data_IF_362777314175
#
_entry.id   IF_362777314175
#
_cell.length_a   1.000
_cell.length_b   1.000
_cell.length_c   1.000
_cell.angle_alpha   90.00
_cell.angle_beta   90.00
_cell.angle_gamma   90.00
#
_symmetry.space_group_name_H-M   'P 1'
#
loop_
_entity.id
_entity.type
_entity.pdbx_description
1 polymer ?
#
# COMPACT_ATOMS: atom_id res chain seq x y z
N UNK A 1 -15.66 1.82 -3.35
CA UNK A 1 -14.60 2.73 -2.84
C UNK A 1 -13.83 2.27 -2.92
N UNK A 2 -12.87 2.35 -3.55
CA UNK A 2 -11.44 1.83 -3.45
C UNK A 2 -10.60 2.72 -2.74
N UNK A 3 -9.35 1.74 -1.79
CA UNK A 3 -8.00 2.16 -0.96
C UNK A 3 -7.06 2.89 -1.78
N UNK A 4 -7.34 3.08 -2.64
CA UNK A 4 -6.42 3.85 -3.48
C UNK A 4 -6.62 5.19 -4.14
N UNK A 5 -8.28 5.52 -3.43
CA UNK A 5 -8.53 7.33 -3.60
C UNK A 5 -8.60 7.44 -1.95
N UNK A 6 -7.83 6.83 -0.94
CA UNK A 6 -7.44 7.42 0.16
C UNK A 6 -6.05 8.24 0.57
N UNK A 7 -5.42 8.04 -0.68
CA UNK A 7 -4.10 8.77 -0.88
C UNK A 7 -4.53 10.27 -0.88
N UNK A 8 -3.90 11.01 0.16
CA UNK A 8 -4.22 12.64 0.03
C UNK A 8 -4.93 12.97 0.73
N UNK A 9 -5.50 11.62 1.65
CA UNK A 9 -6.91 12.36 2.54
C UNK A 9 -6.28 12.70 4.01
N UNK A 10 -7.01 13.57 4.64
CA UNK A 10 -6.43 13.74 6.06
C UNK A 10 -7.36 12.71 7.15
N UNK A 11 -6.94 11.80 8.02
CA UNK A 11 -7.11 11.13 8.90
C UNK A 11 -8.61 11.59 9.35
N UNK A 12 -9.07 13.25 9.73
CA UNK A 12 -9.85 14.00 10.15
C UNK A 12 -11.18 13.62 8.89
N UNK A 13 -10.53 13.56 7.88
CA UNK A 13 -11.75 13.76 6.70
C UNK A 13 -12.89 12.85 6.51
N UNK A 14 -13.76 13.23 6.44
CA UNK A 14 -15.47 12.60 6.85
C UNK A 14 -15.55 11.53 5.37
N UNK A 15 -14.91 11.05 4.65
CA UNK A 15 -14.73 9.88 3.76
C UNK A 15 -14.13 9.16 4.02
N UNK A 16 -12.59 9.41 4.96
CA UNK A 16 -11.48 8.59 5.94
C UNK A 16 -12.07 8.17 6.93
N UNK A 17 -13.00 8.85 7.24
CA UNK A 17 -13.36 8.37 8.61
C UNK A 17 -15.15 7.21 8.36
N UNK A 18 -15.81 7.66 7.22
CA UNK A 18 -16.40 6.44 6.56
C UNK A 18 -15.78 5.21 6.37
N UNK A 19 -14.74 5.01 5.29
CA UNK A 19 -14.01 3.93 5.76
C UNK A 19 -13.62 2.92 6.87
N UNK A 20 -13.12 3.81 7.49
CA UNK A 20 -12.37 3.40 9.34
C UNK A 20 -13.57 2.78 9.93
N UNK A 21 -15.09 3.81 10.13
CA UNK A 21 -15.98 3.11 10.68
C UNK A 21 -16.60 1.43 10.16
N UNK A 22 -16.18 1.70 8.59
CA UNK A 22 -16.96 0.40 7.36
C UNK A 22 -16.39 -0.99 7.90
N UNK A 23 -15.10 0.00 7.93
CA UNK A 23 -14.03 -1.82 8.33
C UNK A 23 -13.79 -2.09 10.05
N UNK A 24 -14.46 -1.63 10.36
CA UNK A 24 -14.16 -1.67 12.08
C UNK A 24 -13.43 -0.59 12.42
N UNK A 25 -12.92 -0.24 12.30
CA UNK A 25 -11.35 0.17 12.72
C UNK A 25 -11.33 1.69 13.55
N UNK A 26 -11.26 0.87 14.77
CA UNK A 26 -11.82 1.58 15.93
C UNK A 26 -10.17 2.13 16.99
N UNK A 27 -9.35 2.35 16.29
CA UNK A 27 -7.93 2.55 16.56
C UNK A 27 -6.75 2.73 15.86
N UNK A 28 -6.41 3.67 16.22
CA UNK A 28 -5.10 4.28 15.59
C UNK A 28 -3.93 4.90 16.21
N UNK A 29 -2.66 4.03 15.76
CA UNK A 29 -1.99 4.01 16.55
C UNK A 29 -0.72 5.14 16.77
N UNK A 30 -0.62 5.63 17.62
CA UNK A 30 0.89 7.04 16.76
C UNK A 30 1.76 6.36 17.24
N UNK A 31 2.76 6.82 16.30
CA UNK A 31 4.13 6.32 16.81
C UNK A 31 5.09 7.76 16.07
N UNK A 32 5.30 8.45 17.50
CA UNK A 32 6.34 9.28 17.70
C UNK A 32 7.62 8.83 17.66
N UNK A 33 8.95 9.90 17.50
CA UNK A 33 10.17 9.50 18.10
C UNK A 33 10.59 9.27 19.18
N UNK A 34 10.60 8.59 19.70
CA UNK A 34 10.90 8.23 20.98
C UNK A 34 12.62 8.58 21.31
N UNK A 35 13.38 7.92 20.48
CA UNK A 35 14.66 7.84 20.79
C UNK A 35 15.46 9.48 20.19
N UNK A 36 14.83 10.20 19.49
CA UNK A 36 15.37 11.75 19.53
C UNK A 36 16.48 11.43 17.76
N UNK A 37 16.11 10.35 17.08
CA UNK A 37 16.90 10.40 16.34
C UNK A 37 16.02 11.07 14.72
N UNK A 38 15.39 12.09 15.05
CA UNK A 38 14.67 12.73 13.96
C UNK A 38 13.87 12.00 13.07
N UNK A 39 13.18 10.79 12.91
CA UNK A 39 12.31 10.16 12.60
C UNK A 39 11.11 11.06 12.45
N UNK A 40 10.38 10.95 11.72
CA UNK A 40 8.88 11.93 11.25
C UNK A 40 8.00 11.10 12.43
N UNK A 41 6.77 11.78 12.93
CA UNK A 41 5.80 10.77 13.56
C UNK A 41 4.75 10.40 12.39
N UNK A 42 4.57 9.12 12.91
CA UNK A 42 3.31 8.78 11.90
C UNK A 42 2.16 8.11 12.93
N UNK A 43 1.05 7.67 11.92
CA UNK A 43 -0.07 7.07 12.75
C UNK A 43 -0.56 6.00 11.68
N UNK A 44 -1.14 4.85 12.43
CA UNK A 44 -1.78 3.68 11.49
C UNK A 44 -2.26 3.30 11.76
N UNK A 45 -3.33 3.02 10.78
CA UNK A 45 -4.78 2.49 10.68
C UNK A 45 -4.56 1.42 10.07
N UNK A 46 -4.88 -0.26 10.90
CA UNK A 46 -5.46 -1.32 9.55
C UNK A 46 -6.45 -1.85 10.19
N UNK A 47 -6.91 -2.60 9.31
CA UNK A 47 -7.95 -3.95 9.14
C UNK A 47 -6.97 -5.54 9.04
N UNK A 48 -6.56 -6.22 9.91
CA UNK A 48 -6.07 -7.47 9.94
C UNK A 48 -7.14 -8.42 9.09
N UNK A 49 -7.78 -8.17 9.69
CA UNK A 49 -9.29 -8.70 8.92
C UNK A 49 -9.39 -8.29 7.18
N UNK A 50 -9.32 -7.70 7.20
CA UNK A 50 -9.23 -6.83 5.77
C UNK A 50 -8.49 -6.67 4.60
N UNK A 51 -6.90 -7.07 5.52
CA UNK A 51 -6.00 -7.41 5.16
C UNK A 51 -4.74 -5.99 4.26
N UNK A 52 -5.59 -5.04 4.83
CA UNK A 52 -4.43 -3.59 4.58
C UNK A 52 -4.25 -2.90 5.97
N UNK A 53 -3.24 -1.95 5.54
CA UNK A 53 -2.90 -1.08 6.75
C UNK A 53 -2.86 0.38 6.04
N UNK A 54 -3.17 1.52 6.99
CA UNK A 54 -2.95 3.50 6.01
C UNK A 54 -1.78 3.26 7.09
N UNK A 55 -1.05 3.98 6.30
CA UNK A 55 -0.08 5.26 7.20
C UNK A 55 -0.59 6.22 6.83
N UNK A 56 -0.55 6.94 8.08
CA UNK A 56 -0.75 8.87 7.63
C UNK A 56 0.67 9.20 8.17
N UNK A 57 1.11 10.42 8.00
CA UNK A 57 2.03 11.21 7.83
C UNK A 57 2.15 12.08 9.26
N UNK A 58 3.35 13.15 9.25
CA UNK A 58 3.19 13.37 10.85
C UNK A 58 1.88 14.59 10.78
N UNK A 59 1.52 15.25 9.21
CA UNK A 59 0.58 15.97 9.25
C UNK A 59 -1.20 15.06 9.38
N UNK A 60 -0.95 14.00 9.61
CA UNK A 60 -2.11 13.12 9.51
C UNK A 60 -2.98 12.96 8.18
N UNK A 61 -1.95 12.68 6.83
CA UNK A 61 -2.14 12.79 5.43
C UNK A 61 -2.02 11.27 5.25
N UNK A 62 -3.04 10.51 4.70
CA UNK A 62 -2.87 9.20 4.36
C UNK A 62 -1.86 9.08 2.98
N UNK A 63 -0.38 8.81 3.65
CA UNK A 63 0.00 8.76 2.48
C UNK A 63 0.86 6.95 1.69
N UNK A 64 0.51 6.09 2.29
CA UNK A 64 1.00 5.20 2.04
C UNK A 64 -0.50 3.73 2.38
N UNK A 65 -0.46 2.93 1.85
CA UNK A 65 -1.45 2.09 1.87
C UNK A 65 -0.65 0.53 1.93
N UNK A 66 -0.68 0.14 2.57
CA UNK A 66 -0.28 -1.65 2.17
C UNK A 66 -1.58 -2.47 2.50
N UNK A 67 -1.27 -3.63 1.16
CA UNK A 67 -1.96 -4.47 0.68
C UNK A 67 -1.67 -5.64 1.05
N UNK A 68 -1.63 -6.52 2.00
CA UNK A 68 -1.50 -8.27 1.81
C UNK A 68 -2.27 -8.82 0.35
N UNK A 69 -1.60 -9.38 -0.02
CA UNK A 69 -2.20 -10.07 -1.22
C UNK A 69 -1.98 -11.60 -0.49
N UNK A 70 -1.35 -11.76 -0.21
CA UNK A 70 -0.86 -13.42 0.91
C UNK A 70 -0.85 -12.92 2.26
N UNK A 71 -1.56 -13.43 2.89
CA UNK A 71 -1.42 -13.56 4.54
C UNK A 71 -0.62 -13.44 5.01
N UNK A 72 -0.44 -12.03 6.04
CA UNK A 72 0.95 -12.41 6.64
C UNK A 72 1.17 -11.04 7.79
N UNK A 73 2.05 -10.94 8.58
CA UNK A 73 2.25 -10.16 9.94
C UNK A 73 1.03 -10.44 10.64
N UNK A 74 -0.31 -11.09 10.87
CA UNK A 74 -1.24 -11.46 11.33
C UNK A 74 -2.49 -10.63 10.37
N UNK A 75 -1.92 -10.52 9.29
CA UNK A 75 -3.28 -9.70 8.23
C UNK A 75 -3.84 -11.43 7.56
N UNK A 76 -5.27 -11.34 6.90
CA UNK A 76 -5.66 -12.06 6.16
C UNK A 76 -5.52 -11.15 4.76
N UNK A 77 -5.75 -12.18 3.51
CA UNK A 77 -5.43 -11.53 2.25
C UNK A 77 -6.20 -10.79 2.16
N UNK A 78 -6.20 -9.25 1.33
CA UNK A 78 -7.05 -8.22 0.68
C UNK A 78 -8.09 -8.78 -0.11
N UNK A 79 -8.97 -8.44 -0.35
CA UNK A 79 -10.21 -8.45 -1.37
C UNK A 79 -9.04 -7.76 -2.35
N UNK A 80 -8.77 -8.43 -3.22
CA UNK A 80 -8.34 -7.43 -4.27
C UNK A 80 -9.04 -6.24 -5.41
N UNK A 81 -10.40 -6.55 -5.24
CA UNK A 81 -11.34 -5.15 -5.93
C UNK A 81 -11.08 -4.06 -5.17
N UNK A 82 -10.70 -4.43 -4.04
CA UNK A 82 -11.08 -2.69 -3.06
C UNK A 82 -9.68 -1.95 -3.46
N UNK A 83 -8.13 -2.85 -3.67
CA UNK A 83 -7.33 -1.98 -3.68
C UNK A 83 -7.12 -0.86 -4.70
N UNK A 84 -8.21 -0.90 -5.77
CA UNK A 84 -8.11 0.17 -7.03
C UNK A 84 -7.01 0.52 -8.07
N UNK A 85 -6.61 -0.84 -8.23
CA UNK A 85 -5.61 -0.99 -9.16
C UNK A 85 -5.59 -1.99 -9.74
N UNK A 86 -5.15 -2.45 -10.89
CA UNK A 86 -4.69 -3.52 -11.37
C UNK A 86 -4.07 -4.37 -10.89
N UNK A 87 -3.80 -5.96 -10.27
CA UNK A 87 -3.34 -6.54 -9.85
C UNK A 87 -3.03 -7.20 -11.22
N UNK A 88 -1.42 -7.85 -10.69
CA UNK A 88 -0.56 -9.48 -11.74
C UNK A 88 0.11 -10.33 -10.81
N UNK A 89 -0.57 -11.24 -11.30
CA UNK A 89 -0.64 -12.51 -10.64
C UNK A 89 1.45 -12.96 -10.15
N UNK A 90 1.74 -12.76 -11.44
CA UNK A 90 3.59 -12.82 -11.25
C UNK A 90 4.06 -12.02 -11.60
N UNK A 91 5.72 -11.97 -11.40
CA UNK A 91 6.77 -10.52 -11.75
C UNK A 91 6.60 -10.13 -13.65
N UNK A 92 6.83 -11.59 -14.24
CA UNK A 92 6.18 -11.54 -15.50
C UNK A 92 5.18 -10.96 -16.45
N UNK A 93 4.19 -11.41 -15.73
CA UNK A 93 2.75 -10.46 -16.00
C UNK A 93 3.19 -9.29 -15.57
N UNK A 94 3.51 -8.81 -14.47
CA UNK A 94 3.31 -7.22 -14.36
C UNK A 94 4.48 -6.52 -15.47
N UNK A 95 5.50 -7.22 -15.65
CA UNK A 95 6.40 -6.48 -16.39
C UNK A 95 5.75 -6.34 -17.82
N UNK A 96 5.63 -7.32 -18.65
CA UNK A 96 4.74 -7.53 -19.94
C UNK A 96 3.46 -6.61 -19.70
N UNK A 97 2.90 -6.06 -18.86
CA UNK A 97 1.88 -5.24 -19.04
C UNK A 97 2.59 -3.77 -18.74
N UNK A 98 3.82 -3.52 -18.14
CA UNK A 98 4.06 -2.44 -18.35
C UNK A 98 4.44 -1.87 -19.65
N UNK A 99 5.38 -2.84 -20.12
CA UNK A 99 6.18 -3.07 -21.37
C UNK A 99 4.83 -2.24 -22.66
N UNK A 100 3.92 -3.40 -22.53
CA UNK A 100 2.73 -2.60 -23.42
C UNK A 100 2.20 -1.29 -23.73
N UNK A 101 1.96 -1.22 -22.06
CA UNK A 101 1.35 0.30 -21.48
C UNK A 101 2.32 1.13 -22.00
N UNK A 102 3.90 0.71 -21.64
CA UNK A 102 4.68 1.80 -21.87
C UNK A 102 4.82 2.70 -20.50
N UNK A 103 4.74 2.23 -19.58
CA UNK A 103 4.75 2.33 -18.14
C UNK A 103 5.95 2.88 -18.02
N UNK A 104 6.34 4.07 -17.11
CA UNK A 104 7.95 4.28 -16.68
C UNK A 104 7.85 3.45 -15.35
N UNK A 105 8.32 2.21 -15.01
CA UNK A 105 8.58 1.51 -13.85
C UNK A 105 10.14 1.35 -13.89
N UNK A 106 10.19 1.02 -12.00
CA UNK A 106 11.40 0.41 -11.46
C UNK A 106 11.38 -1.25 -10.79
N UNK A 107 12.48 -1.60 -11.16
CA UNK A 107 12.64 -3.62 -10.60
C UNK A 107 13.39 -3.99 -10.19
N UNK A 108 13.64 -4.92 -9.13
CA UNK A 108 14.93 -5.05 -8.11
C UNK A 108 14.42 -6.88 -8.17
N UNK A 109 15.66 -7.59 -8.36
CA UNK A 109 15.61 -8.82 -8.11
C UNK A 109 14.68 -10.13 -8.34
N UNK A 110 14.35 -9.79 -9.83
CA UNK A 110 13.29 -10.62 -10.22
C UNK A 110 14.17 -11.99 -10.05
N UNK A 111 14.02 -12.85 -8.78
CA UNK A 111 14.59 -14.07 -8.83
C UNK A 111 13.39 -15.36 -8.38
N UNK A 112 13.88 -16.64 -8.54
CA UNK A 112 13.06 -17.96 -7.72
C UNK A 112 12.47 -17.44 -6.47
N UNK A 113 13.57 -16.35 -5.42
CA UNK A 113 12.35 -15.89 -4.04
C UNK A 113 11.69 -15.15 -4.32
N UNK A 114 11.52 -13.84 -5.36
CA UNK A 114 10.85 -12.72 -4.95
C UNK A 114 11.68 -12.30 -6.31
N UNK A 115 11.12 -10.65 -5.24
CA UNK A 115 11.47 -9.39 -6.31
C UNK A 115 10.37 -8.27 -6.14
N UNK A 116 10.60 -6.91 -6.42
CA UNK A 116 9.56 -6.24 -6.80
C UNK A 116 9.70 -5.07 -8.20
N UNK A 117 8.58 -4.85 -8.43
CA UNK A 117 8.66 -4.54 -9.68
C UNK A 117 7.11 -2.57 -9.08
N UNK A 118 8.16 -1.65 -8.88
CA UNK A 118 6.95 -0.10 -9.33
C UNK A 118 7.02 0.48 -9.82
N UNK A 119 5.67 0.73 -10.26
CA UNK A 119 5.03 1.68 -11.29
C UNK A 119 5.36 3.11 -10.54
N UNK A 120 6.29 3.84 -11.14
CA UNK A 120 6.82 5.06 -11.17
C UNK A 120 5.77 6.47 -11.58
N UNK A 121 4.82 6.25 -12.54
CA UNK A 121 4.08 7.13 -13.07
C UNK A 121 2.67 7.24 -12.64
N UNK A 122 1.66 8.09 -12.80
CA UNK A 122 0.56 8.09 -12.73
C UNK A 122 0.16 8.99 -10.93
N UNK A 123 -0.60 9.30 -10.33
CA UNK A 123 -1.12 9.78 -9.37
C UNK A 123 -0.60 9.45 -8.22
N UNK A 124 -0.06 7.97 -7.91
CA UNK A 124 0.87 7.48 -6.84
C UNK A 124 1.42 6.49 -7.43
N UNK A 125 2.62 6.01 -6.73
CA UNK A 125 3.48 4.92 -6.97
C UNK A 125 2.85 3.77 -6.91
N UNK A 126 2.91 2.64 -7.48
CA UNK A 126 2.23 1.22 -6.97
C UNK A 126 3.31 0.40 -7.10
N UNK A 127 4.02 -0.37 -5.96
CA UNK A 127 4.44 -1.01 -5.81
C UNK A 127 4.48 -2.42 -5.56
N UNK A 128 4.38 -3.66 -5.87
CA UNK A 128 4.12 -4.56 -5.97
C UNK A 128 5.68 -6.15 -5.75
N UNK A 129 5.38 -6.53 -4.72
CA UNK A 129 5.96 -7.18 -4.25
C UNK A 129 5.41 -8.97 -4.80
N UNK A 130 6.88 -9.47 -4.95
CA UNK A 130 6.67 -11.25 -5.52
C UNK A 130 7.33 -11.81 -4.57
N UNK A 131 7.40 -13.14 -4.20
CA UNK A 131 7.57 -13.89 -3.34
C UNK A 131 7.61 -15.81 -3.80
N UNK A 132 8.18 -16.81 -3.91
CA UNK A 132 8.26 -17.76 -4.90
C UNK A 132 7.47 -17.44 -5.93
N UNK A 133 7.40 -16.74 -6.74
CA UNK A 133 7.00 -16.48 -8.55
C UNK A 133 5.39 -15.76 -8.32
N UNK A 134 5.04 -15.89 -6.85
CA UNK A 134 3.93 -14.90 -6.79
C UNK A 134 3.76 -13.66 -6.24
N UNK A 135 2.56 -12.83 -6.33
CA UNK A 135 2.33 -11.47 -5.82
C UNK A 135 2.05 -11.52 -4.27
N UNK A 136 2.56 -11.08 -3.70
CA UNK A 136 2.36 -11.13 -1.73
C UNK A 136 1.69 -9.96 -1.40
N UNK A 137 2.58 -8.71 -1.52
CA UNK A 137 2.19 -7.57 -1.61
C UNK A 137 1.95 -6.33 -2.64
N UNK A 138 0.90 -5.59 -2.73
CA UNK A 138 0.73 -4.30 -3.20
C UNK A 138 0.71 -3.21 -2.19
N UNK A 139 2.17 -2.40 -2.43
CA UNK A 139 1.76 -1.17 -1.48
C UNK A 139 1.70 0.47 -2.55
N UNK A 140 0.76 1.40 -2.28
CA UNK A 140 0.66 2.40 -2.81
C UNK A 140 0.94 3.72 -1.91
N UNK A 141 1.63 4.49 -2.49
CA UNK A 141 2.51 5.57 -2.00
C UNK A 141 1.99 7.03 -2.78
N UNK A 142 1.78 7.79 -2.11
CA UNK A 142 2.22 9.46 -2.83
C UNK A 142 3.45 9.80 -3.24
N UNK A 143 3.69 10.40 -3.93
CA UNK A 143 4.76 10.27 -4.54
C UNK A 143 5.89 11.05 -3.57
N UNK A 144 5.79 12.02 -2.60
CA UNK A 144 6.67 12.73 -1.96
C UNK A 144 6.17 12.01 0.18
N UNK A 145 5.89 10.55 -0.48
CA UNK A 145 5.55 9.94 0.86
C UNK A 145 7.19 9.30 1.24
N UNK A 146 7.66 9.26 2.57
CA UNK A 146 8.81 8.85 3.45
C UNK A 146 8.70 7.58 3.54
#
# INVERSE_FOLDING_TARGET
MNLSELLGLELKDDKMLEVLEGYGIGEVVYDFDRLNENTPDAYWAGSKNDGFLLRFNQHQVCDVVFCHVAPAEGYSEIDPEIIGVTTYPSYAAAEQACEQLQLKYSVAGPDMRGGWLRIDEGPFQTHFQFQDGALFRVTLSAHDAQ
#
